data_IF_425115656495
#
_entry.id   IF_425115656495
#
_cell.length_a   1.000
_cell.length_b   1.000
_cell.length_c   1.000
_cell.angle_alpha   90.00
_cell.angle_beta   90.00
_cell.angle_gamma   90.00
#
_symmetry.space_group_name_H-M   'P 1'
#
loop_
_entity.id
_entity.type
_entity.pdbx_description
1 polymer ?
#
# COMPACT_ATOMS: atom_id res chain seq x y z
N UNK A 1 18.68 -2.51 6.11
CA UNK A 1 18.38 -1.93 4.72
C UNK A 1 16.71 -2.23 4.49
N UNK A 2 15.94 -1.70 5.41
CA UNK A 2 15.12 -0.47 4.64
C UNK A 2 13.98 0.11 5.79
N UNK A 3 14.10 0.74 6.83
CA UNK A 3 12.97 1.70 7.60
C UNK A 3 11.98 2.12 6.43
N UNK A 4 10.91 1.26 5.86
CA UNK A 4 10.06 2.62 4.75
C UNK A 4 10.02 3.70 5.51
N UNK A 5 10.51 4.52 4.93
CA UNK A 5 9.92 6.32 4.86
C UNK A 5 8.42 6.78 4.44
N UNK A 6 7.44 5.65 3.77
CA UNK A 6 6.55 5.64 3.11
C UNK A 6 5.61 6.36 3.59
N UNK A 7 5.35 7.82 4.16
CA UNK A 7 4.14 7.89 4.65
C UNK A 7 2.88 7.72 3.71
N UNK A 8 1.87 7.33 4.21
CA UNK A 8 0.84 7.07 3.16
C UNK A 8 -0.47 7.98 4.26
N UNK A 9 -1.43 8.43 3.59
CA UNK A 9 -2.42 9.56 4.23
C UNK A 9 -3.35 8.83 3.75
N UNK A 10 -4.63 8.53 5.16
CA UNK A 10 -5.33 8.35 4.80
C UNK A 10 -6.57 8.46 3.63
N UNK A 11 -6.65 9.44 3.00
CA UNK A 11 -7.26 9.91 1.91
C UNK A 11 -6.74 9.11 0.35
N UNK A 12 -5.29 9.17 0.62
CA UNK A 12 -4.53 8.62 -0.65
C UNK A 12 -5.15 6.77 -0.32
N UNK A 13 -5.36 6.19 0.91
CA UNK A 13 -5.64 4.96 0.48
C UNK A 13 -6.65 4.68 0.40
N UNK A 14 -7.77 5.46 0.67
CA UNK A 14 -9.40 5.39 0.00
C UNK A 14 -9.28 6.16 -1.35
N UNK A 15 -8.46 6.52 -1.94
CA UNK A 15 -8.84 7.45 -3.12
C UNK A 15 -7.65 5.89 -4.26
N UNK A 16 -7.12 5.03 -3.76
CA UNK A 16 -6.80 4.29 -4.47
C UNK A 16 -7.58 2.76 -4.47
N UNK A 17 -9.43 2.56 -3.51
CA UNK A 17 -9.73 1.83 -3.10
C UNK A 17 -11.07 2.40 -3.51
N UNK A 18 -11.07 3.30 -4.12
CA UNK A 18 -12.99 3.46 -4.83
C UNK A 18 -12.88 3.32 -6.43
N UNK A 19 -13.68 2.95 -7.15
CA UNK A 19 -13.81 2.77 -8.00
C UNK A 19 -13.50 3.44 -8.93
N UNK A 20 -12.99 2.75 -10.46
CA UNK A 20 -12.09 3.59 -11.52
C UNK A 20 -12.76 5.20 -11.62
N UNK A 21 -13.91 4.76 -11.90
CA UNK A 21 -15.03 5.93 -12.47
C UNK A 21 -15.25 7.47 -11.58
N UNK A 22 -14.64 7.35 -9.83
CA UNK A 22 -15.25 8.14 -9.34
C UNK A 22 -13.62 9.23 -9.42
N UNK A 23 -14.57 10.28 -9.21
CA UNK A 23 -13.02 11.68 -9.56
C UNK A 23 -12.08 11.73 -8.72
N UNK A 24 -12.02 11.02 -7.73
CA UNK A 24 -11.35 10.70 -6.77
C UNK A 24 -10.67 9.69 -6.41
N UNK A 25 -10.58 8.92 -7.69
CA UNK A 25 -9.98 8.07 -7.54
C UNK A 25 -8.46 8.03 -8.15
N UNK A 26 -7.99 7.15 -7.67
CA UNK A 26 -6.11 7.52 -7.84
C UNK A 26 -5.60 6.28 -8.27
N UNK A 27 -5.05 5.75 -9.54
CA UNK A 27 -3.94 4.78 -9.42
C UNK A 27 -3.18 4.00 -8.67
N UNK A 28 -3.31 2.75 -7.89
CA UNK A 28 -2.69 2.38 -6.75
C UNK A 28 -1.28 1.87 -7.60
N UNK A 29 -0.20 3.26 -7.45
CA UNK A 29 1.33 2.77 -8.68
C UNK A 29 2.21 1.75 -7.51
N UNK A 30 2.94 1.51 -8.83
CA UNK A 30 4.05 0.25 -8.35
C UNK A 30 4.63 0.62 -6.92
N UNK A 31 5.32 1.58 -6.83
CA UNK A 31 5.79 1.74 -5.28
C UNK A 31 4.77 1.33 -4.35
N UNK A 32 3.87 2.17 -4.40
CA UNK A 32 3.05 1.48 -3.41
C UNK A 32 2.59 0.22 -2.80
N UNK A 33 1.94 -0.53 -4.05
CA UNK A 33 2.16 -1.82 -4.33
C UNK A 33 3.14 -2.81 -3.76
N UNK A 34 4.61 -2.70 -4.49
CA UNK A 34 5.67 -2.99 -4.12
C UNK A 34 5.68 -2.98 -2.08
N UNK A 35 5.81 -1.94 -1.45
CA UNK A 35 5.36 -1.61 0.05
C UNK A 35 4.49 -2.83 0.56
N UNK A 36 3.96 -2.22 0.28
CA UNK A 36 2.22 -2.48 0.62
C UNK A 36 2.30 -4.55 0.52
N UNK A 37 2.66 -4.85 -0.71
CA UNK A 37 3.05 -6.66 -0.89
C UNK A 37 4.19 -7.11 0.50
N UNK A 38 5.21 -6.30 0.08
CA UNK A 38 6.56 -6.17 1.33
C UNK A 38 5.66 -6.61 2.77
N UNK A 39 5.10 -5.27 3.15
CA UNK A 39 4.05 -5.44 4.28
C UNK A 39 3.81 -6.75 4.49
N UNK A 40 2.94 -7.11 3.65
CA UNK A 40 1.57 -8.49 4.02
C UNK A 40 2.44 -9.58 4.20
N UNK A 41 3.25 -10.14 3.15
CA UNK A 41 4.02 -10.76 3.20
C UNK A 41 4.81 -11.11 4.61
N UNK A 42 5.42 -9.49 5.13
CA UNK A 42 5.97 -10.11 6.62
C UNK A 42 5.49 -10.50 7.78
N UNK A 43 3.75 -9.44 7.40
CA UNK A 43 2.62 -10.16 8.54
C UNK A 43 2.21 -11.24 8.08
N UNK A 44 1.92 -12.04 7.43
CA UNK A 44 1.94 -13.59 6.94
C UNK A 44 2.93 -14.44 7.07
N UNK A 45 3.91 -14.17 6.56
CA UNK A 45 5.18 -15.14 6.72
C UNK A 45 6.19 -14.40 7.67
N UNK A 46 5.19 -14.59 8.71
CA UNK A 46 6.07 -14.33 10.22
C UNK A 46 6.88 -15.82 10.24
N UNK A 47 8.39 -15.33 9.95
CA UNK A 47 9.28 -16.58 10.67
C UNK A 47 8.76 -17.09 11.36
N UNK A 48 8.58 -18.21 11.60
CA UNK A 48 8.46 -18.99 12.84
C UNK A 48 9.79 -18.99 13.21
N UNK A 49 9.74 -18.76 15.18
CA UNK A 49 10.69 -18.51 15.45
C UNK A 49 11.10 -19.90 15.95
#
# INVERSE_FOLDING_TARGET
MTEQKFRVSMPEITAMMRAPDHKNYRECGDQFLRYFLRGLTSREHKKKA
#
